data_IF_113395876085
#
_entry.id   IF_113395876085
#
_cell.length_a   1.000
_cell.length_b   1.000
_cell.length_c   1.000
_cell.angle_alpha   90.00
_cell.angle_beta   90.00
_cell.angle_gamma   90.00
#
_symmetry.space_group_name_H-M   'P 1'
#
loop_
_entity.id
_entity.type
_entity.pdbx_description
1 polymer ?
#
# COMPACT_ATOMS: atom_id res chain seq x y z
N UNK A 1 38.63 10.29 18.87
CA UNK A 1 40.07 10.00 18.80
C UNK A 1 39.89 10.19 20.21
N UNK A 2 40.67 9.22 20.73
CA UNK A 2 41.17 8.74 22.44
C UNK A 2 42.77 9.57 22.27
N UNK A 3 42.95 10.28 23.60
CA UNK A 3 44.76 10.49 23.86
C UNK A 3 45.63 9.39 23.85
N UNK A 4 46.32 9.08 23.25
CA UNK A 4 47.25 7.91 23.54
C UNK A 4 48.34 7.75 24.75
N UNK A 5 47.44 6.95 25.67
CA UNK A 5 48.18 7.25 27.33
C UNK A 5 47.53 7.75 28.10
N UNK A 6 47.94 8.48 29.12
CA UNK A 6 47.22 9.24 30.37
C UNK A 6 47.37 10.38 29.77
N UNK A 7 45.99 11.11 30.18
CA UNK A 7 46.19 12.72 30.04
C UNK A 7 47.08 13.57 31.03
N UNK A 8 47.90 14.29 30.90
CA UNK A 8 48.43 14.88 32.29
C UNK A 8 47.66 16.30 32.68
N UNK A 9 47.92 16.57 33.42
CA UNK A 9 47.58 18.05 34.10
C UNK A 9 48.15 18.85 33.62
N UNK A 10 49.31 19.09 32.72
CA UNK A 10 49.75 20.18 32.54
C UNK A 10 50.70 19.52 31.31
N UNK A 11 51.21 20.60 30.23
CA UNK A 11 51.85 20.07 29.26
C UNK A 11 52.93 21.32 28.44
N UNK A 12 54.19 21.35 28.39
CA UNK A 12 54.88 22.23 27.86
C UNK A 12 54.89 22.82 26.25
N UNK A 13 55.41 23.95 26.53
CA UNK A 13 55.04 24.55 25.11
C UNK A 13 56.11 23.96 23.92
N UNK A 14 55.38 23.27 22.85
CA UNK A 14 55.98 22.50 21.36
C UNK A 14 55.70 21.18 21.94
N UNK A 15 55.44 20.63 23.00
CA UNK A 15 55.27 19.56 23.57
C UNK A 15 54.10 18.84 22.73
N UNK A 16 54.20 17.34 22.25
CA UNK A 16 53.13 16.93 21.31
C UNK A 16 52.31 15.90 21.91
N UNK A 17 50.93 15.75 21.78
CA UNK A 17 50.56 14.66 21.77
C UNK A 17 49.46 14.01 21.06
N UNK A 18 49.73 12.67 21.08
CA UNK A 18 49.60 11.45 19.95
C UNK A 18 48.05 11.07 20.11
N UNK A 19 47.21 11.22 19.41
CA UNK A 19 45.89 10.15 19.50
C UNK A 19 45.55 8.64 18.85
N UNK A 20 44.51 8.06 19.37
CA UNK A 20 44.45 6.92 18.71
C UNK A 20 43.09 7.07 18.13
N UNK A 21 42.70 6.58 16.84
CA UNK A 21 40.79 5.76 17.01
C UNK A 21 40.69 5.05 17.54
N UNK A 22 39.15 5.44 17.83
CA UNK A 22 38.60 4.74 18.48
C UNK A 22 38.18 3.16 18.14
N UNK A 23 37.61 2.13 18.84
CA UNK A 23 37.75 0.82 17.90
C UNK A 23 36.39 1.43 17.15
N UNK A 24 36.20 0.49 16.00
CA UNK A 24 35.44 0.24 14.61
C UNK A 24 35.69 1.87 14.12
N UNK A 25 36.90 2.56 14.42
CA UNK A 25 37.75 3.20 13.55
C UNK A 25 39.02 3.22 12.91
N UNK A 26 39.10 4.00 11.19
CA UNK A 26 40.75 3.68 10.78
C UNK A 26 41.04 4.76 10.64
N UNK A 27 42.31 5.33 10.66
CA UNK A 27 43.04 6.42 10.40
C UNK A 27 42.83 7.08 9.18
N UNK A 28 42.58 8.45 9.20
CA UNK A 28 42.14 9.12 7.88
C UNK A 28 43.64 8.97 7.01
N UNK A 29 43.47 8.46 5.86
CA UNK A 29 45.48 8.82 5.02
C UNK A 29 45.65 10.54 4.98
N UNK A 30 46.90 10.69 5.16
CA UNK A 30 47.41 12.07 5.09
C UNK A 30 46.70 12.66 6.35
N UNK A 31 45.91 12.36 6.69
CA UNK A 31 45.55 13.76 7.94
C UNK A 31 46.10 13.31 9.22
N UNK A 32 47.15 14.23 10.00
CA UNK A 32 47.48 14.41 11.26
C UNK A 32 46.66 13.94 12.03
N UNK A 33 47.57 12.84 13.29
CA UNK A 33 46.95 12.56 14.44
C UNK A 33 47.72 12.98 15.90
N UNK A 34 47.98 13.38 15.50
CA UNK A 34 49.24 14.88 16.47
C UNK A 34 48.37 16.38 16.62
N UNK A 35 48.98 16.96 18.01
CA UNK A 35 48.75 18.31 17.74
C UNK A 35 49.92 18.64 18.89
N UNK A 36 50.26 19.87 18.75
CA UNK A 36 51.39 20.43 20.01
C UNK A 36 50.99 21.47 20.42
N UNK A 37 51.81 21.52 21.86
CA UNK A 37 50.61 23.13 22.65
C UNK A 37 51.60 24.19 22.54
N UNK A 38 50.86 25.20 21.52
CA UNK A 38 51.23 26.91 20.93
C UNK A 38 52.19 27.49 21.96
N UNK A 39 52.53 28.06 21.59
CA UNK A 39 52.94 29.41 22.80
C UNK A 39 52.11 30.55 23.44
N UNK A 40 50.87 30.39 22.85
CA UNK A 40 49.77 31.10 23.71
C UNK A 40 49.13 30.37 24.42
N UNK A 41 49.69 28.82 24.55
CA UNK A 41 48.84 28.10 25.74
C UNK A 41 47.63 27.25 25.10
N UNK A 42 47.67 27.36 23.70
CA UNK A 42 46.44 26.68 23.03
C UNK A 42 47.07 25.84 22.13
N UNK A 43 46.06 23.79 22.01
CA UNK A 43 46.46 23.26 20.93
C UNK A 43 46.86 23.30 19.79
N UNK A 44 46.96 23.24 18.98
CA UNK A 44 47.24 23.22 17.40
C UNK A 44 46.13 22.96 17.03
N UNK A 45 44.93 23.88 15.77
CA UNK A 45 43.96 22.81 15.93
C UNK A 45 44.33 21.82 14.81
N UNK A 46 43.73 20.52 15.03
CA UNK A 46 43.39 19.39 14.78
C UNK A 46 42.19 19.15 14.07
N UNK A 47 42.39 18.54 11.94
CA UNK A 47 41.07 17.75 11.74
C UNK A 47 40.76 16.66 12.41
N UNK A 48 39.64 15.79 11.94
CA UNK A 48 39.09 14.89 11.87
C UNK A 48 39.97 13.78 10.88
N UNK A 49 40.97 13.09 12.03
CA UNK A 49 41.81 12.33 11.38
C UNK A 49 41.29 10.73 11.72
N UNK A 50 39.98 10.42 11.86
CA UNK A 50 39.49 9.31 11.96
C UNK A 50 38.51 8.95 11.25
N UNK A 51 37.93 8.28 10.56
CA UNK A 51 36.69 7.80 9.76
C UNK A 51 36.16 5.94 10.26
N UNK A 52 35.09 6.29 9.89
CA UNK A 52 34.55 4.94 10.19
C UNK A 52 34.98 3.69 9.34
N UNK A 53 35.35 2.48 10.56
CA UNK A 53 35.44 1.16 9.37
C UNK A 53 33.90 0.92 8.64
N UNK A 54 34.47 0.41 7.36
CA UNK A 54 33.49 -0.06 6.69
C UNK A 54 33.52 -2.00 6.75
N UNK A 55 32.04 -2.44 7.30
CA UNK A 55 31.63 -3.44 6.32
C UNK A 55 32.08 -3.82 5.32
N UNK A 56 32.18 -5.24 4.71
CA UNK A 56 32.21 -5.88 3.04
C UNK A 56 31.27 -5.44 2.68
N UNK A 57 31.27 -4.97 0.96
CA UNK A 57 30.58 -4.29 0.20
C UNK A 57 29.64 -5.78 -0.35
N UNK A 58 28.28 -5.94 -0.20
CA UNK A 58 27.34 -7.02 -0.06
C UNK A 58 27.52 -7.14 -2.09
N UNK A 59 27.29 -8.07 -2.20
CA UNK A 59 26.87 -9.02 -2.97
C UNK A 59 26.29 -9.39 -3.80
N UNK A 60 25.16 -8.82 -4.02
CA UNK A 60 23.28 -9.27 -4.29
C UNK A 60 23.22 -9.26 -5.52
N UNK A 61 22.83 -10.63 -5.66
CA UNK A 61 22.82 -10.69 -7.27
C UNK A 61 21.20 -10.87 -7.44
N UNK A 62 20.51 -9.94 -8.22
CA UNK A 62 19.17 -9.46 -8.44
C UNK A 62 18.27 -8.49 -7.25
N UNK A 63 19.20 -7.75 -7.14
CA UNK A 63 18.91 -7.26 -5.73
C UNK A 63 19.68 -6.06 -5.02
N UNK A 64 19.85 -5.58 -4.35
CA UNK A 64 20.82 -4.58 -3.71
C UNK A 64 20.60 -3.77 -2.05
N UNK A 65 20.82 -2.82 -1.84
CA UNK A 65 21.25 -2.55 -0.33
C UNK A 65 20.52 -0.61 -0.88
N UNK A 66 19.41 -0.69 0.08
CA UNK A 66 19.30 0.77 0.00
C UNK A 66 19.96 1.96 0.17
N UNK A 67 20.77 2.79 -0.04
CA UNK A 67 21.65 3.84 0.02
C UNK A 67 22.72 3.67 0.41
N UNK A 68 23.70 3.14 -0.57
CA UNK A 68 25.22 2.49 -0.33
C UNK A 68 25.96 2.91 0.48
N UNK A 69 26.01 4.51 0.36
CA UNK A 69 26.91 5.63 0.38
C UNK A 69 27.24 5.39 1.73
N UNK A 70 26.17 4.52 2.83
CA UNK A 70 25.98 5.11 4.25
C UNK A 70 26.07 4.08 5.17
N UNK A 71 24.93 3.01 4.23
CA UNK A 71 24.82 1.65 4.87
C UNK A 71 26.00 0.80 5.31
N UNK A 72 27.05 0.84 4.88
CA UNK A 72 28.60 0.12 5.13
C UNK A 72 29.14 0.62 6.43
N UNK A 73 28.82 1.69 7.33
CA UNK A 73 29.78 1.87 7.75
C UNK A 73 29.74 1.11 9.27
N UNK A 74 30.59 1.40 10.07
CA UNK A 74 30.64 0.81 11.47
C UNK A 74 29.06 1.42 12.39
N UNK A 75 28.34 0.28 12.88
CA UNK A 75 27.50 0.43 13.37
C UNK A 75 25.88 1.63 12.98
N UNK A 76 25.73 0.94 11.89
CA UNK A 76 25.14 1.56 10.99
C UNK A 76 23.74 0.48 10.29
N UNK A 77 22.79 1.13 10.28
CA UNK A 77 21.71 -0.35 9.59
C UNK A 77 21.67 -0.59 7.86
N UNK A 78 21.77 -1.51 7.76
CA UNK A 78 22.20 -1.89 5.73
C UNK A 78 20.07 -2.30 5.87
N UNK A 79 19.80 -2.07 4.85
CA UNK A 79 18.52 -2.42 4.27
C UNK A 79 18.26 -3.32 2.45
N UNK A 80 18.14 -4.42 3.01
CA UNK A 80 18.19 -4.98 1.21
C UNK A 80 16.78 -5.57 0.91
N UNK A 81 17.07 -5.11 -0.45
CA UNK A 81 16.21 -5.69 -1.29
C UNK A 81 16.24 -6.78 -2.51
N UNK A 82 14.98 -7.37 -2.90
CA UNK A 82 15.30 -7.84 -4.37
C UNK A 82 14.62 -7.24 -5.46
N UNK A 83 15.31 -7.55 -6.74
CA UNK A 83 14.42 -6.60 -7.93
C UNK A 83 13.06 -7.84 -8.13
N UNK A 84 12.61 -7.31 -8.51
CA UNK A 84 10.81 -8.00 -9.33
C UNK A 84 11.47 -9.40 -9.74
N UNK A 85 10.70 -10.51 -9.12
CA UNK A 85 10.61 -11.63 -9.43
C UNK A 85 11.19 -12.24 -8.71
N UNK A 86 12.16 -12.00 -7.39
CA UNK A 86 12.50 -12.50 -6.63
C UNK A 86 12.36 -12.36 -5.09
N UNK A 87 12.73 -13.04 -4.48
CA UNK A 87 12.31 -12.99 -2.63
C UNK A 87 13.85 -12.96 -2.03
N UNK A 88 13.75 -12.29 -1.09
CA UNK A 88 14.62 -12.26 0.02
C UNK A 88 14.61 -13.48 1.08
N UNK A 89 15.90 -14.40 1.28
CA UNK A 89 16.34 -15.06 1.64
C UNK A 89 17.22 -14.66 2.38
N UNK A 90 16.96 -14.30 4.13
CA UNK A 90 17.82 -14.21 5.37
C UNK A 90 17.17 -12.95 5.59
N UNK A 91 17.94 -12.61 6.45
CA UNK A 91 17.74 -10.98 7.29
C UNK A 91 17.81 -9.77 6.23
N UNK A 92 16.55 -9.02 6.65
CA UNK A 92 16.11 -8.21 5.61
C UNK A 92 17.03 -6.78 5.80
N UNK A 93 17.22 -6.95 7.14
CA UNK A 93 18.13 -5.83 8.12
C UNK A 93 19.32 -5.97 8.36
N UNK A 94 20.74 -5.66 8.26
CA UNK A 94 22.05 -5.66 9.02
C UNK A 94 22.35 -4.89 9.54
N UNK A 95 23.08 -5.35 10.57
CA UNK A 95 24.01 -3.99 11.52
C UNK A 95 25.49 -4.65 11.51
N UNK A 96 26.13 -3.30 11.00
CA UNK A 96 27.94 -3.64 10.61
C UNK A 96 28.35 -3.56 12.30
N UNK A 97 28.79 -4.45 12.73
CA UNK A 97 29.44 -4.39 14.45
C UNK A 97 30.90 -4.50 14.36
N UNK A 98 31.41 -4.97 15.52
CA UNK A 98 32.63 -4.31 16.10
C UNK A 98 32.79 -6.05 16.52
N UNK A 99 33.84 -6.74 16.01
CA UNK A 99 34.59 -7.81 16.59
C UNK A 99 35.86 -8.00 16.59
N UNK A 100 36.71 -7.84 17.94
CA UNK A 100 37.94 -7.74 17.85
C UNK A 100 38.38 -6.30 17.58
N UNK A 101 39.45 -6.36 16.66
CA UNK A 101 39.50 -5.24 15.89
C UNK A 101 38.85 -5.04 14.29
N UNK A 102 38.13 -5.23 14.12
CA UNK A 102 37.55 -5.84 13.25
C UNK A 102 35.80 -5.83 12.70
N UNK A 103 35.24 -4.77 11.43
CA UNK A 103 34.14 -4.54 11.31
C UNK A 103 33.60 -5.64 10.48
N UNK A 104 31.99 -6.63 10.84
CA UNK A 104 31.56 -7.54 10.22
C UNK A 104 29.83 -7.51 10.07
N UNK A 105 29.59 -7.95 9.29
CA UNK A 105 27.59 -7.96 9.49
C UNK A 105 27.62 -8.66 10.90
N UNK A 106 26.56 -8.23 11.13
CA UNK A 106 25.95 -9.17 12.01
C UNK A 106 25.32 -10.67 11.86
N UNK A 107 24.53 -10.59 10.58
CA UNK A 107 24.48 -11.73 10.22
C UNK A 107 25.22 -12.19 8.57
N UNK A 108 24.41 -13.27 8.02
CA UNK A 108 25.13 -13.70 6.93
C UNK A 108 24.18 -12.57 5.77
N UNK A 109 25.16 -12.13 4.51
CA UNK A 109 24.79 -11.48 3.58
C UNK A 109 23.16 -12.35 2.89
N UNK A 110 22.00 -11.62 2.80
CA UNK A 110 20.84 -12.19 2.24
C UNK A 110 20.76 -13.07 1.02
N UNK A 111 19.99 -13.92 0.27
CA UNK A 111 20.35 -13.88 -1.10
C UNK A 111 18.52 -13.94 -2.04
N UNK A 112 18.66 -13.37 -2.95
CA UNK A 112 17.47 -13.09 -4.43
C UNK A 112 16.99 -14.37 -4.88
N UNK A 113 16.45 -15.03 -4.16
CA UNK A 113 16.09 -16.61 -5.05
C UNK A 113 14.63 -15.74 -5.49
N UNK A 114 14.40 -16.82 -7.20
CA UNK A 114 13.16 -16.67 -8.35
C UNK A 114 12.24 -16.98 -7.18
N UNK A 115 10.95 -16.31 -7.45
CA UNK A 115 9.38 -16.12 -7.10
C UNK A 115 9.57 -17.47 -8.29
N UNK A 116 9.03 -18.53 -7.85
CA UNK A 116 8.16 -19.49 -8.31
C UNK A 116 6.95 -20.16 -7.74
N UNK A 117 6.03 -20.53 -8.25
CA UNK A 117 5.11 -20.67 -7.74
C UNK A 117 4.83 -22.54 -8.56
N UNK A 118 4.44 -23.94 -7.53
CA UNK A 118 3.98 -24.83 -8.06
C UNK A 118 3.05 -24.86 -8.52
N UNK A 119 2.53 -25.78 -9.59
CA UNK A 119 1.06 -26.14 -10.33
C UNK A 119 0.08 -25.65 -9.21
N UNK A 120 -1.51 -24.87 -9.75
CA UNK A 120 -2.25 -24.34 -8.70
C UNK A 120 -3.39 -25.23 -8.15
N UNK A 121 -3.28 -26.68 -8.84
CA UNK A 121 -3.58 -27.97 -8.94
C UNK A 121 -5.23 -28.28 -9.77
N UNK A 122 -5.22 -29.60 -10.20
CA UNK A 122 -6.58 -29.57 -10.53
C UNK A 122 -7.80 -29.37 -9.69
N UNK A 123 -8.54 -29.19 -10.42
CA UNK A 123 -10.03 -28.51 -9.97
C UNK A 123 -10.84 -29.68 -10.82
N UNK A 124 -12.36 -30.45 -9.95
CA UNK A 124 -12.84 -31.15 -10.44
C UNK A 124 -14.30 -30.68 -11.97
N UNK A 125 -14.28 -31.00 -12.87
CA UNK A 125 -14.96 -30.84 -13.67
C UNK A 125 -14.55 -29.22 -14.20
N UNK A 126 -13.17 -29.08 -14.48
CA UNK A 126 -12.56 -27.82 -15.19
C UNK A 126 -10.71 -28.11 -15.47
N UNK A 127 -10.73 -27.20 -16.25
CA UNK A 127 -9.07 -27.16 -16.13
C UNK A 127 -8.25 -25.86 -16.14
N UNK A 128 -7.21 -25.99 -16.53
CA UNK A 128 -6.67 -24.13 -16.42
C UNK A 128 -5.55 -24.76 -17.75
N UNK A 129 -5.23 -23.25 -18.33
CA UNK A 129 -4.01 -22.93 -19.45
C UNK A 129 -2.37 -23.95 -18.43
N UNK A 130 -2.16 -24.05 -19.48
CA UNK A 130 -0.74 -25.03 -19.06
C UNK A 130 -0.53 -25.81 -17.74
N UNK A 131 -1.91 -26.51 -17.74
CA UNK A 131 -1.89 -27.83 -16.59
C UNK A 131 -0.82 -28.94 -17.10
N UNK A 132 0.27 -28.90 -18.11
CA UNK A 132 1.27 -29.93 -17.68
C UNK A 132 2.37 -29.55 -17.12
N UNK A 133 2.51 -28.04 -17.05
CA UNK A 133 3.62 -27.61 -16.10
C UNK A 133 3.01 -27.70 -14.54
N UNK A 134 4.69 -27.91 -14.08
CA UNK A 134 4.67 -28.18 -12.94
C UNK A 134 4.73 -26.83 -11.77
N UNK A 135 5.75 -26.25 -12.69
CA UNK A 135 6.49 -24.41 -12.35
C UNK A 135 6.52 -23.52 -13.14
N UNK A 136 5.65 -21.97 -12.43
CA UNK A 136 5.27 -21.03 -13.14
C UNK A 136 6.54 -20.00 -12.63
N UNK A 137 6.69 -19.10 -13.38
CA UNK A 137 7.52 -18.02 -12.77
C UNK A 137 6.81 -16.56 -12.44
N UNK A 138 7.16 -15.55 -11.69
CA UNK A 138 6.41 -14.73 -11.24
C UNK A 138 5.91 -13.93 -11.99
N UNK A 139 4.40 -13.76 -12.04
CA UNK A 139 3.49 -12.53 -12.84
C UNK A 139 2.83 -13.71 -13.98
N UNK A 140 3.35 -14.97 -14.15
CA UNK A 140 2.62 -15.63 -15.10
C UNK A 140 0.91 -15.69 -14.51
N UNK A 141 0.09 -16.20 -15.23
CA UNK A 141 -1.20 -16.01 -15.19
C UNK A 141 -1.60 -17.65 -15.94
N UNK A 142 -2.39 -18.51 -15.30
CA UNK A 142 -3.22 -19.22 -15.48
C UNK A 142 -4.82 -18.97 -15.62
N UNK A 143 -5.43 -19.30 -16.38
CA UNK A 143 -6.99 -19.08 -16.31
C UNK A 143 -7.69 -20.53 -16.64
N UNK A 144 -8.62 -20.12 -15.51
CA UNK A 144 -9.34 -22.01 -15.25
C UNK A 144 -10.84 -21.68 -16.19
N UNK A 145 -11.00 -22.91 -16.54
CA UNK A 145 -12.33 -23.44 -17.20
C UNK A 145 -13.40 -24.35 -16.90
N UNK A 146 -14.20 -23.93 -16.90
CA UNK A 146 -15.84 -25.59 -16.53
C UNK A 146 -15.38 -26.27 -17.92
N UNK A 147 -15.20 -27.60 -17.81
CA UNK A 147 -15.68 -28.73 -18.90
C UNK A 147 -17.04 -28.40 -19.23
N UNK A 148 -17.29 -29.08 -20.20
CA UNK A 148 -18.87 -29.20 -20.90
C UNK A 148 -19.58 -29.83 -19.74
N UNK A 149 -20.76 -29.96 -19.23
CA UNK A 149 -21.40 -30.57 -18.49
C UNK A 149 -22.04 -31.86 -19.28
N UNK A 150 -22.10 -32.78 -18.82
CA UNK A 150 -22.95 -33.91 -19.22
C UNK A 150 -24.73 -33.75 -18.63
N UNK A 151 -24.49 -33.00 -17.65
CA UNK A 151 -26.01 -33.23 -17.18
C UNK A 151 -27.26 -31.64 -18.31
N UNK A 152 -28.47 -32.13 -17.34
CA UNK A 152 -29.27 -31.03 -18.22
C UNK A 152 -28.63 -29.36 -17.49
N UNK A 153 -27.70 -28.87 -17.00
CA UNK A 153 -27.78 -27.85 -16.26
C UNK A 153 -25.70 -28.05 -16.40
N UNK A 154 -25.37 -26.74 -17.12
CA UNK A 154 -24.05 -26.54 -17.37
C UNK A 154 -23.42 -25.94 -15.82
N UNK A 155 -22.05 -26.80 -15.78
CA UNK A 155 -20.80 -25.89 -14.82
C UNK A 155 -20.80 -24.55 -14.83
N UNK A 156 -20.68 -23.93 -13.29
CA UNK A 156 -20.80 -22.50 -13.01
C UNK A 156 -19.36 -22.24 -12.57
N UNK A 157 -18.39 -21.88 -12.96
CA UNK A 157 -17.47 -21.20 -12.62
C UNK A 157 -17.33 -20.34 -10.98
N UNK A 158 -17.20 -20.67 -9.86
CA UNK A 158 -17.01 -19.84 -8.48
C UNK A 158 -15.83 -19.83 -8.05
N UNK A 159 -15.79 -18.77 -8.12
CA UNK A 159 -14.21 -18.00 -7.57
C UNK A 159 -13.69 -17.11 -8.67
N UNK A 160 -12.24 -16.91 -8.48
CA UNK A 160 -11.65 -16.18 -9.23
C UNK A 160 -10.95 -17.09 -10.43
N UNK A 161 -11.74 -16.59 -11.90
CA UNK A 161 -10.63 -17.05 -13.17
C UNK A 161 -9.51 -17.43 -13.55
N UNK A 162 -8.80 -16.77 -12.74
CA UNK A 162 -7.36 -15.89 -13.19
C UNK A 162 -6.78 -16.07 -12.04
N UNK A 163 -5.54 -16.45 -12.09
CA UNK A 163 -4.28 -16.61 -10.92
C UNK A 163 -3.10 -16.73 -11.17
N UNK A 164 -2.61 -15.57 -10.86
CA UNK A 164 -0.91 -15.07 -10.84
C UNK A 164 0.32 -15.76 -10.02
N UNK A 165 1.19 -16.00 -10.16
CA UNK A 165 2.46 -15.90 -9.92
C UNK A 165 2.31 -15.27 -8.65
N UNK A 166 2.14 -15.22 -7.77
CA UNK A 166 1.93 -13.87 -6.58
C UNK A 166 3.55 -13.62 -5.58
N UNK A 167 4.26 -15.18 -5.27
CA UNK A 167 5.40 -15.08 -4.40
C UNK A 167 5.79 -16.36 -4.45
N UNK A 168 6.14 -17.21 -3.52
CA UNK A 168 7.19 -18.23 -3.69
C UNK A 168 6.09 -19.07 -3.15
N UNK A 169 5.88 -19.98 -4.12
CA UNK A 169 4.93 -21.11 -3.91
C UNK A 169 3.52 -20.73 -3.31
N UNK A 170 3.11 -19.17 -3.88
CA UNK A 170 1.52 -18.58 -3.65
C UNK A 170 1.02 -17.69 -4.90
N UNK A 171 0.14 -18.26 -5.14
CA UNK A 171 -0.90 -17.90 -6.06
C UNK A 171 -1.78 -16.49 -5.72
N UNK A 172 -2.23 -15.69 -6.36
CA UNK A 172 -2.77 -14.46 -6.01
C UNK A 172 -4.31 -14.47 -5.19
N UNK A 173 -4.77 -16.19 -5.34
CA UNK A 173 -5.70 -16.32 -5.02
C UNK A 173 -6.21 -17.94 -5.21
N UNK A 174 -7.25 -18.37 -4.07
CA UNK A 174 -7.24 -20.44 -4.26
C UNK A 174 -7.99 -20.31 -5.40
N UNK A 175 -7.55 -21.79 -6.06
CA UNK A 175 -8.27 -22.20 -7.43
C UNK A 175 -10.05 -22.48 -6.79
N UNK A 176 -10.65 -22.18 -8.15
CA UNK A 176 -12.32 -21.65 -8.17
C UNK A 176 -12.73 -22.84 -8.25
N UNK A 177 -13.89 -23.42 -8.05
CA UNK A 177 -14.60 -24.45 -8.39
C UNK A 177 -15.40 -24.51 -9.05
N UNK A 178 -15.59 -25.99 -10.31
CA UNK A 178 -16.53 -25.89 -11.28
C UNK A 178 -18.04 -26.78 -11.12
N UNK A 179 -18.95 -25.95 -10.45
CA UNK A 179 -19.49 -27.03 -9.94
C UNK A 179 -21.54 -26.21 -10.51
N UNK A 180 -22.92 -26.94 -10.23
CA UNK A 180 -23.68 -26.90 -10.97
C UNK A 180 -23.95 -25.72 -9.95
N UNK A 181 -24.23 -24.48 -10.42
CA UNK A 181 -25.01 -23.50 -9.62
C UNK A 181 -26.57 -23.36 -10.01
N UNK A 182 -27.47 -23.86 -9.18
CA UNK A 182 -28.79 -23.66 -9.48
C UNK A 182 -29.77 -22.60 -8.38
N UNK A 183 -29.90 -21.67 -8.47
CA UNK A 183 -30.57 -20.53 -7.51
C UNK A 183 -32.71 -20.98 -7.52
N UNK A 184 -33.11 -21.07 -6.45
CA UNK A 184 -34.35 -21.09 -6.87
C UNK A 184 -34.92 -20.04 -7.41
N UNK A 185 -36.55 -20.38 -8.03
CA UNK A 185 -37.11 -19.03 -8.59
C UNK A 185 -37.63 -18.33 -7.80
N UNK A 186 -37.28 -16.86 -7.95
CA UNK A 186 -36.98 -15.72 -6.68
C UNK A 186 -38.43 -14.82 -6.40
N UNK A 187 -39.67 -15.79 -5.77
CA UNK A 187 -40.47 -15.47 -5.35
C UNK A 187 -40.96 -14.41 -4.43
N UNK A 188 -40.80 -13.66 -4.71
CA UNK A 188 -41.16 -12.33 -3.70
C UNK A 188 -42.63 -11.38 -3.44
N UNK A 189 -42.80 -11.91 -1.95
CA UNK A 189 -44.71 -11.42 -1.84
C UNK A 189 -44.41 -10.30 -1.71
N UNK A 190 -45.97 -9.92 -2.32
CA UNK A 190 -45.86 -8.32 -2.59
C UNK A 190 -45.10 -7.77 -3.34
N UNK A 191 -44.38 -7.94 -4.44
CA UNK A 191 -43.46 -7.78 -5.37
C UNK A 191 -43.30 -8.25 -6.37
N UNK A 192 -42.83 -8.07 -7.35
CA UNK A 192 -42.79 -8.28 -8.79
C UNK A 192 -40.74 -8.61 -9.05
N UNK A 193 -40.46 -9.16 -9.47
CA UNK A 193 -38.95 -9.51 -10.99
C UNK A 193 -39.12 -8.10 -11.96
N UNK A 194 -38.13 -7.11 -12.04
CA UNK A 194 -38.65 -6.10 -13.14
C UNK A 194 -37.61 -6.52 -14.11
N UNK A 195 -36.50 -7.43 -13.97
CA UNK A 195 -35.93 -7.85 -14.67
C UNK A 195 -36.24 -9.22 -15.79
N UNK A 196 -35.60 -9.40 -16.91
CA UNK A 196 -36.37 -10.56 -17.70
C UNK A 196 -36.30 -11.88 -16.73
N UNK A 197 -37.26 -12.56 -16.67
CA UNK A 197 -37.20 -13.81 -15.69
C UNK A 197 -37.01 -14.98 -16.26
N UNK A 198 -35.63 -15.99 -16.16
CA UNK A 198 -35.29 -17.04 -17.14
C UNK A 198 -35.83 -18.44 -16.36
N UNK A 199 -36.08 -19.34 -16.80
CA UNK A 199 -36.37 -20.76 -16.54
C UNK A 199 -35.83 -21.06 -15.35
N UNK A 200 -34.32 -21.10 -15.49
CA UNK A 200 -33.22 -21.52 -14.82
C UNK A 200 -32.32 -20.37 -14.78
N UNK A 201 -31.66 -20.15 -13.34
CA UNK A 201 -30.91 -19.14 -13.00
C UNK A 201 -29.51 -20.11 -12.39
N UNK A 202 -28.13 -19.40 -12.71
CA UNK A 202 -27.01 -19.86 -12.82
C UNK A 202 -25.94 -18.97 -11.77
N UNK A 203 -25.27 -19.46 -11.65
CA UNK A 203 -24.50 -18.37 -10.90
C UNK A 203 -23.45 -16.88 -11.78
N UNK A 204 -24.03 -15.93 -10.34
CA UNK A 204 -23.78 -14.33 -10.74
C UNK A 204 -25.35 -13.77 -11.68
N UNK A 205 -26.63 -14.65 -11.83
CA UNK A 205 -27.59 -14.02 -12.40
C UNK A 205 -28.08 -13.33 -11.76
N UNK A 206 -28.70 -11.82 -11.68
CA UNK A 206 -29.17 -10.74 -11.35
C UNK A 206 -30.30 -10.45 -12.04
N UNK A 207 -31.35 -10.54 -10.65
CA UNK A 207 -32.16 -9.93 -10.61
C UNK A 207 -32.71 -8.49 -9.79
N UNK A 208 -33.14 -8.05 -10.22
CA UNK A 208 -34.00 -6.47 -9.75
C UNK A 208 -35.30 -6.92 -9.57
N UNK A 209 -36.30 -6.82 -8.18
CA UNK A 209 -37.04 -6.29 -7.61
C UNK A 209 -37.68 -4.80 -7.23
N UNK A 210 -39.52 -4.52 -7.70
CA UNK A 210 -40.38 -4.17 -7.21
C UNK A 210 -41.42 -4.76 -6.08
N UNK A 211 -41.80 -3.76 -5.53
CA UNK A 211 -42.70 -4.30 -4.28
C UNK A 211 -43.91 -3.20 -5.36
N UNK A 212 -45.24 -4.25 -5.16
CA UNK A 212 -46.65 -3.52 -5.22
C UNK A 212 -46.64 -2.09 -4.79
N UNK A 213 -47.88 -1.36 -4.93
CA UNK A 213 -47.97 -0.50 -4.84
C UNK A 213 -48.75 -0.33 -3.18
N UNK A 214 -48.43 0.43 -2.55
CA UNK A 214 -49.09 0.35 -0.69
C UNK A 214 -47.76 -0.23 -0.21
N UNK A 215 -46.98 -0.82 -0.98
CA UNK A 215 -45.52 -1.92 -0.53
C UNK A 215 -44.33 -0.75 -0.57
N UNK A 216 -42.95 -0.73 0.01
CA UNK A 216 -41.81 -0.48 -0.20
C UNK A 216 -40.91 -1.40 0.44
N UNK A 217 -39.55 -1.70 -0.64
CA UNK A 217 -38.69 -2.44 -0.67
C UNK A 217 -38.12 -2.33 0.45
N UNK A 218 -37.56 -3.75 1.72
CA UNK A 218 -36.76 -3.85 2.62
C UNK A 218 -35.61 -4.79 2.43
N UNK A 219 -34.55 -4.57 2.71
CA UNK A 219 -32.65 -4.97 1.75
C UNK A 219 -32.45 -4.67 0.41
N UNK A 220 -32.04 -5.50 0.24
CA UNK A 220 -30.93 -5.59 -0.73
C UNK A 220 -31.78 -5.52 -2.27
N UNK A 221 -31.04 -4.92 -3.02
CA UNK A 221 -31.62 -4.71 -4.58
C UNK A 221 -30.69 -4.12 -5.28
N UNK A 222 -29.90 -5.00 -6.80
CA UNK A 222 -30.38 -6.21 -7.20
C UNK A 222 -29.88 -7.29 -5.96
N UNK A 223 -30.09 -8.25 -6.33
CA UNK A 223 -29.79 -9.83 -5.85
C UNK A 223 -29.11 -11.10 -6.85
N UNK A 224 -28.29 -11.43 -6.75
CA UNK A 224 -27.08 -12.00 -7.68
C UNK A 224 -27.44 -13.81 -7.15
N UNK A 225 -27.36 -14.82 -8.04
CA UNK A 225 -27.53 -15.88 -7.44
C UNK A 225 -25.89 -16.29 -7.39
N UNK A 226 -25.46 -16.75 -5.56
CA UNK A 226 -24.52 -16.92 -5.10
C UNK A 226 -23.70 -18.41 -5.59
N UNK A 227 -22.49 -18.63 -5.23
CA UNK A 227 -22.26 -19.91 -5.30
C UNK A 227 -22.48 -21.04 -4.51
N UNK A 228 -23.86 -21.09 -3.50
CA UNK A 228 -23.97 -21.88 -2.56
C UNK A 228 -25.55 -22.16 -3.14
N UNK A 229 -25.99 -21.88 -4.55
CA UNK A 229 -27.35 -22.15 -4.80
C UNK A 229 -28.14 -21.23 -4.16
N UNK A 230 -27.60 -19.96 -3.07
CA UNK A 230 -28.49 -18.90 -2.67
C UNK A 230 -28.32 -17.64 -3.29
N UNK A 231 -29.27 -16.88 -3.11
CA UNK A 231 -29.39 -15.65 -3.83
C UNK A 231 -28.72 -15.10 -2.76
N UNK A 232 -27.77 -13.76 -2.94
CA UNK A 232 -26.68 -12.95 -2.41
C UNK A 232 -26.70 -11.40 -2.83
N UNK A 233 -27.30 -10.57 -2.02
CA UNK A 233 -27.60 -10.86 -0.40
C UNK A 233 -29.00 -11.57 -0.26
N UNK A 234 -29.26 -12.16 0.84
CA UNK A 234 -30.45 -12.37 0.99
C UNK A 234 -31.75 -11.67 0.20
N UNK A 235 -32.58 -12.41 -0.02
CA UNK A 235 -34.18 -11.64 -0.51
C UNK A 235 -34.71 -10.65 0.32
N UNK A 236 -34.51 -9.58 -0.82
CA UNK A 236 -35.78 -8.18 0.05
C UNK A 236 -37.16 -9.12 0.35
N UNK A 237 -37.70 -8.05 1.10
CA UNK A 237 -39.20 -7.82 1.57
C UNK A 237 -39.97 -6.81 1.12
N UNK A 238 -40.79 -7.21 0.61
CA UNK A 238 -41.78 -5.81 0.86
C UNK A 238 -42.79 -5.51 2.13
N UNK A 239 -42.89 -4.57 2.24
CA UNK A 239 -43.72 -3.99 3.92
C UNK A 239 -44.44 -3.11 3.35
N UNK A 240 -45.66 -3.10 4.20
CA UNK A 240 -46.47 -2.83 3.58
C UNK A 240 -46.44 -0.92 4.77
N UNK A 241 -47.09 0.21 3.29
CA UNK A 241 -46.57 1.21 3.94
C UNK A 241 -45.39 2.26 3.08
N UNK A 242 -44.92 3.10 3.43
CA UNK A 242 -44.07 3.94 2.64
C UNK A 242 -42.82 3.72 3.78
N UNK A 243 -41.84 3.53 2.82
CA UNK A 243 -40.49 3.42 3.39
C UNK A 243 -39.98 4.63 4.40
N UNK A 244 -39.55 3.98 6.19
CA UNK A 244 -39.14 5.08 6.60
C UNK A 244 -38.11 6.13 6.30
N UNK A 245 -38.28 7.59 5.90
CA UNK A 245 -37.21 7.90 5.61
C UNK A 245 -36.68 8.76 6.66
N UNK A 246 -35.61 7.79 7.95
CA UNK A 246 -35.32 8.49 8.89
C UNK A 246 -36.01 8.65 10.43
N UNK A 247 -35.58 8.43 11.63
CA UNK A 247 -35.81 8.18 12.32
C UNK A 247 -36.79 10.16 12.77
N UNK A 248 -37.59 9.92 13.80
CA UNK A 248 -38.27 11.28 13.59
C UNK A 248 -37.20 11.63 14.98
N UNK A 249 -36.09 12.36 15.04
CA UNK A 249 -35.26 12.97 16.19
C UNK A 249 -36.47 13.91 16.81
N UNK A 250 -37.12 13.86 17.78
CA UNK A 250 -37.74 14.96 18.44
C UNK A 250 -37.18 16.54 17.93
N UNK A 251 -38.41 17.18 17.90
CA UNK A 251 -38.06 18.46 17.68
C UNK A 251 -37.12 18.81 18.82
N UNK A 252 -35.75 19.89 18.48
CA UNK A 252 -35.04 20.12 19.61
C UNK A 252 -35.44 20.99 20.79
N UNK A 253 -36.23 21.59 20.45
CA UNK A 253 -37.40 22.48 21.63
C UNK A 253 -37.88 21.63 22.88
N UNK A 254 -38.04 19.67 22.85
CA UNK A 254 -37.93 18.79 23.94
C UNK A 254 -36.85 18.47 25.13
N UNK A 255 -35.36 19.28 23.96
CA UNK A 255 -34.37 18.37 25.78
C UNK A 255 -34.39 19.47 26.37
N UNK A 256 -34.12 19.36 27.72
CA UNK A 256 -34.37 20.01 28.69
C UNK A 256 -33.01 21.16 28.38
N UNK A 257 -33.08 22.54 28.55
CA UNK A 257 -31.25 22.87 27.94
C UNK A 257 -30.88 23.74 26.71
N UNK A 258 -32.26 23.35 25.87
CA UNK A 258 -31.63 23.80 24.40
C UNK A 258 -32.37 25.83 24.79
N UNK A 259 -31.48 26.75 23.97
CA UNK A 259 -31.83 28.09 24.73
C UNK A 259 -33.25 28.76 23.87
N UNK A 260 -33.98 29.58 23.86
CA UNK A 260 -34.67 30.53 22.81
C UNK A 260 -33.69 30.74 21.69
N UNK A 261 -34.51 30.93 20.46
CA UNK A 261 -33.51 31.64 19.06
C UNK A 261 -33.69 32.85 18.87
N UNK A 262 -33.94 33.08 20.27
CA UNK A 262 -33.60 35.19 20.26
C UNK A 262 -32.05 35.55 21.00
N UNK A 263 -30.79 34.60 21.20
CA UNK A 263 -29.94 34.79 21.84
C UNK A 263 -29.37 34.72 20.22
N UNK A 264 -28.29 35.41 19.79
CA UNK A 264 -27.12 35.55 18.50
C UNK A 264 -26.23 35.30 19.48
N UNK A 265 -25.58 34.65 19.40
CA UNK A 265 -23.99 34.66 20.49
C UNK A 265 -23.05 35.97 19.54
N UNK A 266 -21.92 36.09 20.15
CA UNK A 266 -20.73 37.03 19.63
C UNK A 266 -20.35 36.59 18.57
N UNK A 267 -19.55 37.70 17.57
CA UNK A 267 -19.11 37.23 15.91
C UNK A 267 -17.48 37.20 16.06
N UNK A 268 -17.51 36.03 17.04
CA UNK A 268 -15.74 35.44 16.78
C UNK A 268 -15.99 34.20 17.04
N UNK A 269 -16.70 33.71 16.70
CA UNK A 269 -16.26 31.94 15.94
C UNK A 269 -16.35 31.92 14.76
N UNK A 270 -16.76 32.87 13.55
CA UNK A 270 -16.90 32.55 12.12
C UNK A 270 -15.89 32.87 11.45
N UNK A 271 -14.72 32.14 10.92
CA UNK A 271 -13.78 32.17 9.79
C UNK A 271 -12.27 31.57 10.40
N UNK A 272 -12.12 30.42 10.63
CA UNK A 272 -10.93 30.02 9.97
C UNK A 272 -11.09 29.26 8.83
N UNK A 273 -11.19 30.03 7.84
CA UNK A 273 -10.63 29.19 6.40
C UNK A 273 -9.03 29.34 6.47
N UNK A 274 -8.64 28.02 6.20
CA UNK A 274 -7.38 27.30 6.25
C UNK A 274 -6.72 28.48 4.90
N UNK A 275 -5.79 29.31 4.86
CA UNK A 275 -5.07 29.46 4.34
C UNK A 275 -4.21 28.79 2.99
N UNK A 276 -4.64 28.15 2.86
CA UNK A 276 -4.44 26.77 2.02
C UNK A 276 -5.78 26.54 0.78
N UNK A 277 -6.74 26.75 1.60
CA UNK A 277 -8.14 26.78 0.80
C UNK A 277 -8.39 28.10 0.15
N UNK A 278 -8.12 28.98 0.88
CA UNK A 278 -7.84 30.64 0.16
C UNK A 278 -7.06 30.48 -1.06
N UNK A 279 -5.61 29.91 -1.02
CA UNK A 279 -5.10 29.46 -1.93
C UNK A 279 -5.68 28.85 -3.33
N UNK A 280 -6.36 27.75 -3.05
CA UNK A 280 -6.90 27.23 -3.93
C UNK A 280 -8.09 27.66 -4.66
N UNK A 281 -8.96 28.00 -4.02
CA UNK A 281 -9.98 29.22 -4.91
C UNK A 281 -9.30 30.31 -5.17
N UNK A 282 -8.22 30.78 -4.92
CA UNK A 282 -7.55 31.85 -6.00
C UNK A 282 -7.13 31.48 -6.87
N UNK A 283 -6.32 30.10 -7.03
CA UNK A 283 -5.75 29.65 -8.29
C UNK A 283 -6.69 29.32 -9.22
N UNK A 284 -7.54 28.74 -8.59
CA UNK A 284 -8.82 27.63 -9.47
C UNK A 284 -9.63 28.77 -10.63
N UNK A 285 -9.72 30.46 -9.41
CA UNK A 285 -10.20 31.43 -10.32
C UNK A 285 -9.46 32.19 -11.42
N UNK A 286 -8.19 32.12 -11.17
CA UNK A 286 -6.95 32.67 -12.18
C UNK A 286 -7.18 31.87 -13.17
N UNK A 287 -6.83 30.71 -13.05
CA UNK A 287 -6.76 29.62 -14.12
C UNK A 287 -8.37 29.89 -14.98
N UNK A 288 -9.15 29.99 -14.43
CA UNK A 288 -10.56 29.76 -15.53
C UNK A 288 -10.73 30.86 -16.22
N UNK A 289 -9.89 32.16 -15.56
CA UNK A 289 -9.80 33.58 -16.16
C UNK A 289 -9.02 33.07 -17.06
N UNK A 290 -7.78 32.85 -17.16
CA UNK A 290 -6.83 32.71 -18.33
C UNK A 290 -7.37 32.23 -19.68
N UNK A 291 -7.97 30.90 -18.91
CA UNK A 291 -8.58 29.71 -20.54
C UNK A 291 -9.52 30.67 -20.95
N UNK A 292 -10.61 31.42 -20.76
CA UNK A 292 -11.37 32.57 -20.59
C UNK A 292 -11.13 33.63 -22.05
N UNK A 293 -10.14 34.29 -21.22
CA UNK A 293 -9.07 34.61 -21.90
C UNK A 293 -8.27 34.78 -23.47
N UNK A 294 -7.52 33.37 -22.97
CA UNK A 294 -7.03 32.81 -24.46
C UNK A 294 -8.24 32.12 -25.34
N UNK A 295 -9.72 31.97 -24.91
CA UNK A 295 -10.63 31.00 -25.97
C UNK A 295 -11.21 33.32 -26.60
N UNK A 296 -11.57 34.19 -25.70
CA UNK A 296 -11.53 35.35 -26.44
C UNK A 296 -10.44 35.61 -26.79
N UNK A 297 -9.08 35.94 -26.76
CA UNK A 297 -8.21 36.22 -27.62
C UNK A 297 -8.40 35.41 -28.69
N UNK A 298 -8.35 33.35 -28.98
CA UNK A 298 -8.57 33.09 -30.18
C UNK A 298 -9.60 33.24 -31.12
N UNK A 299 -10.97 33.49 -30.45
CA UNK A 299 -12.12 33.75 -30.99
C UNK A 299 -12.06 35.36 -32.08
N UNK A 300 -11.73 36.53 -31.03
CA UNK A 300 -11.36 38.07 -31.67
C UNK A 300 -10.15 37.65 -32.82
N UNK A 301 -9.13 36.70 -33.09
CA UNK A 301 -7.80 36.78 -33.66
C UNK A 301 -8.85 36.20 -35.19
N UNK A 302 -9.92 35.10 -34.88
CA UNK A 302 -10.72 34.96 -36.25
C UNK A 302 -11.82 35.99 -36.71
N UNK A 303 -12.35 36.54 -35.82
CA UNK A 303 -13.03 37.65 -36.27
C UNK A 303 -12.21 38.80 -37.38
N UNK A 304 -11.14 39.22 -36.82
CA UNK A 304 -10.36 40.12 -37.24
C UNK A 304 -10.00 39.31 -38.64
N UNK A 305 -9.86 38.09 -39.20
CA UNK A 305 -9.71 37.49 -40.62
C UNK A 305 -10.64 37.00 -41.56
N UNK A 306 -11.63 37.64 -41.37
CA UNK A 306 -12.27 37.77 -42.27
C UNK A 306 -13.02 39.35 -42.64
#
# INVERSE_FOLDING_TARGET
MDIKGYPRASYDTWEKVFYTCKPGYNYKLFSPYNTFCEPNNTWYPLDEACTKKLCSTPKVENGGIVDPNKALEFNTETHFYCDDGYYLKGEQILTCILSGDQVYWNYAIPTCEKILCQSPGKIENGKHTNSWRNVFEFNELVTYSCEPSNGPDEYSLVGESKLICSGPGKWSSDPPQCKVVKCDYPVLKHGRPVSKIKEKFSYQDEILFQCLEGFYLNGSNPVFCGGNNTWEPEMPTCIKGFKPTHPTKPPLSRYPGYPNPLEFPPIEEIVELDSGVIALVIFTILVALAIICTCLYKYLRRVKKV
#
